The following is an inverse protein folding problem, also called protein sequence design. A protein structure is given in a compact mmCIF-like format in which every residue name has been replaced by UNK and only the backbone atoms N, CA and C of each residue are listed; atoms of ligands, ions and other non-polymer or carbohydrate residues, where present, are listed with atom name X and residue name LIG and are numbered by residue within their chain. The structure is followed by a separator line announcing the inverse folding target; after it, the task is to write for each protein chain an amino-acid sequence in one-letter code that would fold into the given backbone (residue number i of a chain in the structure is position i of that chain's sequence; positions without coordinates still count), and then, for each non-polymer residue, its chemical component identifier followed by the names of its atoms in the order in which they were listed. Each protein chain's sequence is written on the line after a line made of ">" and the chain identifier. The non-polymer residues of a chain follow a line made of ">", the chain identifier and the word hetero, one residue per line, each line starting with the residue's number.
data_IF_805746037029
#
_entry.id   IF_805746037029
#
_cell.length_a   1.000
_cell.length_b   1.000
_cell.length_c   1.000
_cell.angle_alpha   90.00
_cell.angle_beta   90.00
_cell.angle_gamma   90.00
#
_symmetry.space_group_name_H-M   'P 1'
#
loop_
_entity.id
_entity.type
_entity.pdbx_description
1 polymer ?
#
# COMPACT_ATOMS: atom_id res chain seq x y z
N UNK A 1 16.46 5.93 26.39
CA UNK A 1 17.13 6.23 25.26
C UNK A 1 18.13 5.41 24.45
N UNK A 2 17.96 4.65 23.42
CA UNK A 2 18.60 3.34 23.15
C UNK A 2 19.91 4.53 21.43
N UNK A 3 20.80 4.55 22.05
CA UNK A 3 21.70 5.23 21.04
C UNK A 3 22.09 4.11 20.21
N UNK A 4 21.44 3.07 19.12
CA UNK A 4 21.67 2.47 18.07
C UNK A 4 20.95 3.03 17.03
N UNK A 5 20.25 3.82 16.80
CA UNK A 5 19.87 4.94 15.55
C UNK A 5 21.03 5.18 14.77
N UNK A 6 21.47 3.84 13.35
CA UNK A 6 22.28 4.65 12.87
C UNK A 6 22.34 5.53 12.46
N UNK A 7 23.05 6.85 12.26
CA UNK A 7 22.68 8.15 11.92
C UNK A 7 22.09 8.13 10.36
N UNK A 8 21.19 8.57 10.44
CA UNK A 8 20.12 8.57 9.23
C UNK A 8 21.08 9.21 7.80
N UNK A 9 21.20 8.43 6.80
CA UNK A 9 22.05 9.05 5.58
C UNK A 9 21.35 9.86 4.89
N UNK A 10 22.55 11.26 5.05
CA UNK A 10 22.14 12.53 4.27
C UNK A 10 21.16 12.35 3.23
N UNK A 11 21.66 10.84 2.29
CA UNK A 11 20.70 10.54 1.05
C UNK A 11 19.49 10.28 0.94
N UNK A 12 19.49 9.41 2.17
CA UNK A 12 18.26 9.27 2.27
C UNK A 12 17.00 9.79 2.79
N UNK A 13 17.38 10.77 3.52
CA UNK A 13 16.76 12.35 3.93
C UNK A 13 16.46 12.95 2.76
N UNK A 14 17.61 13.16 2.25
CA UNK A 14 17.17 13.71 0.58
C UNK A 14 16.26 13.32 -0.33
N UNK A 15 16.54 11.95 -0.76
CA UNK A 15 15.22 11.10 -1.58
C UNK A 15 14.01 10.69 -0.96
N UNK A 16 13.82 11.12 0.39
CA UNK A 16 12.67 10.83 1.40
C UNK A 16 11.95 12.31 0.69
N UNK A 17 12.57 13.41 1.25
CA UNK A 17 12.06 15.12 0.88
C UNK A 17 12.10 15.07 -0.58
N UNK A 18 12.40 14.49 -1.39
CA UNK A 18 12.42 14.68 -2.71
C UNK A 18 10.90 13.74 -3.45
N UNK A 19 11.03 12.71 -2.89
CA UNK A 19 9.42 11.73 -3.09
C UNK A 19 8.36 13.02 -2.07
N UNK A 20 8.50 13.09 -1.41
CA UNK A 20 7.39 14.28 -0.41
C UNK A 20 7.12 15.01 -1.00
N UNK A 21 8.18 16.09 -1.66
CA UNK A 21 7.81 17.25 -2.77
C UNK A 21 7.22 16.89 -4.06
N UNK A 22 7.78 15.98 -4.10
CA UNK A 22 6.90 15.03 -5.59
C UNK A 22 6.06 14.90 -5.52
N UNK A 23 5.38 14.08 -4.70
CA UNK A 23 4.33 13.89 -4.40
C UNK A 23 3.11 14.98 -3.82
N UNK A 24 3.43 16.07 -2.79
CA UNK A 24 2.62 17.39 -2.69
C UNK A 24 2.81 18.01 -3.56
N UNK A 25 3.77 18.38 -4.45
CA UNK A 25 3.16 18.97 -6.26
C UNK A 25 2.23 18.37 -6.89
N UNK A 26 2.48 16.41 -7.69
CA UNK A 26 1.49 16.36 -7.86
C UNK A 26 -0.04 16.40 -7.50
N UNK A 27 -0.33 16.24 -6.02
CA UNK A 27 -1.42 16.74 -5.22
C UNK A 27 -1.96 17.95 -5.69
N UNK A 28 -1.14 19.11 -5.09
CA UNK A 28 -1.57 20.46 -5.66
C UNK A 28 -2.12 20.75 -6.87
N UNK A 29 -1.26 20.37 -7.77
CA UNK A 29 -0.99 19.94 -9.63
C UNK A 29 -2.91 19.29 -10.28
N UNK A 30 -2.93 18.62 -9.29
CA UNK A 30 -4.20 17.26 -9.66
C UNK A 30 -5.64 18.17 -9.01
N UNK A 31 -5.50 19.35 -7.80
CA UNK A 31 -6.22 19.87 -7.33
C UNK A 31 -7.56 20.30 -7.81
N UNK A 32 -7.14 21.01 -9.50
CA UNK A 32 -8.48 21.53 -10.32
C UNK A 32 -9.28 20.07 -11.03
N UNK A 33 -8.27 19.05 -10.92
CA UNK A 33 -8.86 17.68 -11.50
C UNK A 33 -9.80 16.78 -10.15
N UNK A 34 -9.27 16.80 -8.73
CA UNK A 34 -9.65 16.30 -7.35
C UNK A 34 -11.13 17.22 -7.06
N UNK A 35 -10.97 18.30 -6.71
CA UNK A 35 -12.05 19.23 -6.65
C UNK A 35 -12.46 20.67 -7.34
N UNK A 36 -13.69 20.32 -7.90
CA UNK A 36 -14.59 21.05 -8.77
C UNK A 36 -14.17 22.30 -7.52
N UNK A 37 -14.25 23.76 -8.42
CA UNK A 37 -13.98 24.64 -7.52
C UNK A 37 -15.84 25.13 -7.10
N UNK A 38 -16.47 24.55 -6.40
CA UNK A 38 -17.69 24.38 -5.84
C UNK A 38 -18.31 25.80 -5.38
N UNK A 39 -19.38 26.52 -5.91
CA UNK A 39 -19.89 27.67 -5.21
C UNK A 39 -19.71 27.67 -3.73
N UNK A 40 -19.03 29.14 -3.71
CA UNK A 40 -19.06 29.45 -2.25
C UNK A 40 -20.21 29.90 -1.33
N UNK A 41 -21.24 29.15 -0.19
CA UNK A 41 -21.73 29.30 0.09
C UNK A 41 -21.89 30.82 1.06
N UNK A 42 -20.24 31.33 1.14
CA UNK A 42 -20.51 32.73 2.37
C UNK A 42 -19.21 33.10 2.39
N UNK A 43 -18.28 33.06 1.22
CA UNK A 43 -16.90 34.42 0.54
C UNK A 43 -16.10 33.01 0.08
N UNK A 44 -14.93 33.68 -0.07
CA UNK A 44 -14.46 32.84 -0.50
C UNK A 44 -13.21 31.85 0.35
N UNK A 45 -13.34 32.11 1.31
CA UNK A 45 -12.57 30.89 2.63
C UNK A 45 -13.77 29.69 2.56
N UNK A 46 -14.99 29.54 2.26
CA UNK A 46 -16.07 28.39 2.55
C UNK A 46 -15.39 27.89 1.23
N UNK A 47 -14.63 27.93 0.41
CA UNK A 47 -14.36 26.86 -0.93
C UNK A 47 -13.78 25.61 -0.44
N UNK A 48 -14.53 24.40 -0.59
CA UNK A 48 -13.94 23.20 0.08
C UNK A 48 -12.27 23.21 -0.51
N UNK A 49 -12.08 23.66 -1.47
CA UNK A 49 -10.45 23.44 -2.07
C UNK A 49 -9.96 24.27 -1.86
N UNK A 50 -9.44 25.07 -0.60
CA UNK A 50 -9.13 26.59 -0.33
C UNK A 50 -8.49 25.63 0.71
N UNK A 51 -8.32 25.19 1.90
CA UNK A 51 -7.74 24.94 2.67
C UNK A 51 -6.68 23.59 2.52
N UNK A 52 -7.25 22.51 1.54
CA UNK A 52 -6.65 21.46 0.83
C UNK A 52 -5.36 21.97 0.17
N UNK A 53 -5.74 22.89 -0.55
CA UNK A 53 -4.92 23.88 -1.37
C UNK A 53 -3.59 24.31 -0.89
N UNK A 54 -4.20 25.79 0.23
CA UNK A 54 -3.25 26.06 1.02
C UNK A 54 -2.38 25.28 1.75
N UNK A 55 -2.58 23.95 2.41
CA UNK A 55 -2.05 23.14 2.83
C UNK A 55 -0.87 22.61 2.20
N UNK A 56 -1.55 21.97 0.96
CA UNK A 56 -0.43 21.33 -0.12
C UNK A 56 0.58 22.68 -0.51
N UNK A 57 0.16 23.87 -0.71
CA UNK A 57 1.14 24.71 -1.04
C UNK A 57 2.37 24.69 -0.08
N UNK A 58 1.53 25.00 1.26
CA UNK A 58 2.25 25.22 2.50
C UNK A 58 3.66 23.95 2.38
N UNK A 59 3.28 22.91 2.19
CA UNK A 59 3.87 21.58 2.65
C UNK A 59 4.82 21.31 0.75
N UNK A 60 4.66 21.77 -0.27
CA UNK A 60 5.04 21.89 -1.32
C UNK A 60 6.66 22.63 -1.28
N UNK A 61 5.87 24.02 -0.43
CA UNK A 61 7.49 25.31 -0.53
C UNK A 61 8.00 24.59 0.47
N UNK A 62 8.06 23.99 1.79
CA UNK A 62 8.67 23.72 3.28
C UNK A 62 9.58 22.47 2.13
N UNK A 63 8.83 21.86 1.42
CA UNK A 63 9.96 20.30 0.79
C UNK A 63 10.90 21.11 -0.22
N UNK A 64 9.97 21.92 -0.78
CA UNK A 64 11.16 22.69 -1.53
C UNK A 64 12.35 23.47 -0.90
N UNK A 65 11.89 24.12 -0.06
CA UNK A 65 12.99 25.12 0.68
C UNK A 65 13.81 23.89 1.19
N UNK A 66 13.63 22.59 2.07
CA UNK A 66 14.50 21.64 2.33
C UNK A 66 15.22 20.88 1.45
N UNK A 67 14.61 20.95 0.61
CA UNK A 67 15.36 20.25 -0.89
C UNK A 67 16.31 20.69 -1.62
N UNK A 68 16.00 22.42 -1.49
CA UNK A 68 17.27 22.77 -1.74
C UNK A 68 18.46 23.30 -0.87
N UNK A 69 18.37 23.74 0.07
CA UNK A 69 19.24 23.23 1.32
C UNK A 69 19.93 21.77 1.28
N UNK A 70 19.27 21.19 0.84
CA UNK A 70 19.77 19.97 0.94
C UNK A 70 21.01 19.39 0.13
N UNK A 71 20.17 20.16 -1.13
CA UNK A 71 21.07 20.27 -2.35
C UNK A 71 22.80 20.98 -2.53
N UNK A 72 22.31 22.17 -1.66
CA UNK A 72 23.10 23.34 -1.56
C UNK A 72 24.92 22.31 -0.39
N UNK A 73 23.85 22.13 0.53
CA UNK A 73 25.29 21.34 1.30
C UNK A 73 25.86 19.91 0.44
N UNK A 74 24.96 19.16 -0.05
CA UNK A 74 25.46 18.32 -0.76
C UNK A 74 26.58 18.43 -2.08
N UNK A 75 26.46 19.85 -2.70
CA UNK A 75 27.25 20.60 -3.80
C UNK A 75 28.88 20.95 -2.87
N UNK A 76 28.30 21.27 -1.49
CA UNK A 76 29.59 21.97 -0.75
C UNK A 76 30.06 20.54 0.08
N UNK A 77 29.68 19.87 -0.01
CA UNK A 77 30.58 18.32 0.77
C UNK A 77 29.69 17.06 -0.18
N UNK A 78 30.48 16.76 -1.12
CA UNK A 78 30.58 15.57 -1.87
C UNK A 78 29.98 14.35 -1.03
N UNK A 79 28.88 13.49 -1.30
CA UNK A 79 28.93 12.06 -0.31
C UNK A 79 29.67 11.18 -0.93
N UNK A 80 30.47 10.33 -0.35
CA UNK A 80 31.41 9.17 -0.11
C UNK A 80 30.89 8.41 -0.70
N UNK A 81 31.71 7.42 -1.39
CA UNK A 81 31.09 6.44 -2.23
C UNK A 81 30.63 4.84 -1.13
N UNK A 82 30.71 4.89 0.12
CA UNK A 82 30.96 4.29 1.25
C UNK A 82 28.95 4.46 1.35
N UNK A 83 28.60 5.77 1.62
CA UNK A 83 27.30 6.38 2.18
C UNK A 83 27.03 6.15 1.18
N UNK A 84 26.83 6.78 -0.34
CA UNK A 84 26.23 6.13 -1.36
C UNK A 84 25.72 4.68 -1.61
N UNK A 85 26.61 3.80 -1.05
CA UNK A 85 26.62 2.15 -1.38
C UNK A 85 25.01 1.88 -0.16
N UNK A 86 24.88 2.63 1.17
CA UNK A 86 24.53 2.37 1.95
C UNK A 86 23.11 2.97 1.72
N UNK A 87 22.92 3.99 1.32
CA UNK A 87 21.62 4.86 1.09
C UNK A 87 21.06 3.93 -0.27
N UNK A 88 21.99 3.46 -1.40
CA UNK A 88 21.24 3.13 -2.10
C UNK A 88 20.83 1.46 -1.95
N UNK A 89 21.16 0.80 -0.37
CA UNK A 89 20.03 -0.28 -0.28
C UNK A 89 19.54 -0.10 0.43
N UNK A 90 19.18 1.41 1.65
CA UNK A 90 18.09 1.58 2.15
C UNK A 90 17.12 2.35 1.19
N UNK A 91 16.88 2.67 0.48
CA UNK A 91 16.03 3.21 -0.62
C UNK A 91 15.66 1.74 -1.42
N UNK A 92 16.46 0.88 -1.91
CA UNK A 92 16.05 -0.53 -2.30
C UNK A 92 15.01 -1.11 -1.63
N UNK A 93 15.63 -0.79 -0.12
CA UNK A 93 15.06 -1.55 0.87
C UNK A 93 13.54 -1.19 0.86
N UNK A 94 13.24 0.44 0.26
CA UNK A 94 11.55 0.75 0.68
C UNK A 94 11.13 0.05 -0.38
N UNK A 95 11.50 -0.71 -1.81
CA UNK A 95 10.69 -1.55 -2.23
C UNK A 95 10.03 -2.64 -1.95
N UNK A 96 10.38 -3.30 -0.78
CA UNK A 96 10.25 -4.53 -0.39
C UNK A 96 8.69 -4.44 0.17
N UNK A 97 8.23 -3.33 0.34
CA UNK A 97 6.33 -3.55 0.33
C UNK A 97 6.00 -3.41 -0.66
N UNK A 98 6.59 -3.35 -1.62
CA UNK A 98 5.98 -3.82 -3.20
C UNK A 98 5.39 -5.28 -3.59
N UNK A 99 6.12 -6.13 -2.77
CA UNK A 99 6.17 -7.38 -2.90
C UNK A 99 5.06 -7.70 -2.17
N UNK A 100 4.74 -7.34 -1.23
CA UNK A 100 3.24 -7.50 -0.68
C UNK A 100 2.36 -6.98 -1.39
N UNK A 101 2.13 -5.80 -2.02
CA UNK A 101 1.66 -4.98 -2.94
C UNK A 101 0.81 -5.94 -4.24
N UNK A 102 2.01 -6.87 -4.64
CA UNK A 102 1.92 -7.58 -5.78
C UNK A 102 1.37 -8.69 -5.75
N UNK A 103 1.28 -9.59 -3.75
CA UNK A 103 0.68 -10.67 -3.42
C UNK A 103 -0.85 -10.46 -3.27
N UNK A 104 -0.88 -9.14 -2.83
CA UNK A 104 -2.61 -8.58 -3.31
C UNK A 104 -3.34 -8.34 -4.29
N UNK A 105 -2.59 -8.03 -5.28
CA UNK A 105 -2.99 -7.93 -6.75
C UNK A 105 -3.44 -9.23 -7.13
N UNK A 106 -2.59 -10.44 -7.59
CA UNK A 106 -2.85 -11.70 -7.64
C UNK A 106 -3.76 -12.15 -7.01
N UNK A 107 -3.99 -12.03 -5.45
CA UNK A 107 -5.27 -12.58 -4.75
C UNK A 107 -6.51 -11.50 -5.28
N UNK A 108 -6.79 -10.41 -5.36
CA UNK A 108 -7.91 -9.95 -6.27
C UNK A 108 -8.15 -10.47 -7.28
N UNK A 109 -6.90 -10.41 -8.13
CA UNK A 109 -7.06 -11.54 -9.43
C UNK A 109 -7.94 -12.73 -9.46
N UNK A 110 -7.27 -13.56 -8.37
CA UNK A 110 -7.46 -15.00 -8.43
C UNK A 110 -8.87 -15.28 -7.78
N UNK A 111 -9.91 -14.17 -6.92
CA UNK A 111 -10.62 -14.32 -6.49
C UNK A 111 -11.89 -14.37 -7.71
N UNK A 112 -11.98 -13.71 -8.91
CA UNK A 112 -12.51 -14.46 -9.92
C UNK A 112 -12.05 -15.55 -10.67
N UNK A 113 -11.36 -16.30 -10.39
CA UNK A 113 -11.32 -17.78 -11.03
C UNK A 113 -11.58 -18.57 -9.85
N UNK A 114 -10.94 -18.62 -8.88
CA UNK A 114 -10.97 -19.84 -7.69
C UNK A 114 -12.20 -19.46 -6.76
N UNK A 115 -12.68 -18.44 -6.59
CA UNK A 115 -13.76 -18.07 -5.36
C UNK A 115 -12.82 -17.55 -4.37
N UNK A 116 -14.09 -16.68 -3.56
CA UNK A 116 -13.08 -16.46 -2.44
C UNK A 116 -12.46 -17.08 -0.96
N UNK A 117 -13.01 -18.10 -1.23
CA UNK A 117 -12.56 -19.12 -0.31
C UNK A 117 -11.09 -19.74 -0.51
N UNK A 118 -10.99 -20.16 -1.71
CA UNK A 118 -9.48 -20.99 -2.49
C UNK A 118 -9.01 -20.18 -2.70
N UNK A 119 -8.95 -18.25 -2.81
CA UNK A 119 -8.38 -17.68 -3.17
C UNK A 119 -7.80 -16.69 -1.68
N UNK A 120 -8.16 -16.87 -0.48
CA UNK A 120 -8.14 -16.14 0.59
C UNK A 120 -7.62 -17.36 1.21
N UNK A 121 -7.61 -18.52 0.88
CA UNK A 121 -6.74 -19.75 1.19
C UNK A 121 -5.31 -19.42 1.33
N UNK A 122 -5.52 -19.97 -0.34
CA UNK A 122 -4.54 -19.70 -0.87
C UNK A 122 -3.30 -18.76 -0.60
N UNK A 123 -3.81 -17.58 -0.83
CA UNK A 123 -3.41 -15.93 -0.47
C UNK A 123 -2.82 -15.79 1.15
N UNK A 124 -3.54 -16.67 2.08
CA UNK A 124 -3.12 -16.39 3.38
C UNK A 124 -1.71 -17.48 3.69
N UNK A 125 -1.90 -18.84 3.33
CA UNK A 125 -0.94 -19.30 3.07
C UNK A 125 0.27 -19.40 2.59
N UNK A 126 0.50 -18.87 1.48
CA UNK A 126 1.70 -18.16 0.74
C UNK A 126 2.13 -17.26 1.25
N UNK A 127 1.26 -16.21 1.96
CA UNK A 127 2.25 -15.14 2.82
C UNK A 127 2.88 -15.70 3.90
N UNK A 128 2.57 -16.96 4.48
CA UNK A 128 3.13 -17.24 5.44
C UNK A 128 3.82 -18.25 5.48
N UNK A 129 3.97 -19.06 3.76
CA UNK A 129 5.48 -19.35 3.46
C UNK A 129 6.35 -18.32 2.95
N UNK A 130 6.14 -17.10 2.63
CA UNK A 130 7.38 -16.23 2.27
C UNK A 130 7.77 -15.72 3.66
N UNK A 131 6.66 -15.40 4.75
CA UNK A 131 6.99 -14.30 6.04
C UNK A 131 8.01 -15.91 6.80
N UNK A 132 8.30 -17.45 5.96
CA UNK A 132 8.57 -18.34 6.59
C UNK A 132 8.07 -18.90 8.50
N UNK A 133 7.07 -18.63 8.49
CA UNK A 133 5.65 -18.84 9.59
C UNK A 133 5.00 -20.41 9.22
N UNK A 134 5.80 -21.26 9.33
CA UNK A 134 5.44 -22.71 8.14
C UNK A 134 5.55 -23.62 9.49
N UNK A 135 5.44 -23.30 10.64
CA UNK A 135 5.46 -24.68 11.86
C UNK A 135 3.78 -24.65 11.60
N UNK A 136 3.82 -25.98 11.85
CA UNK A 136 2.04 -26.67 12.10
C UNK A 136 1.01 -25.49 12.82
N UNK A 137 1.31 -24.97 14.07
CA UNK A 137 0.73 -24.33 14.50
C UNK A 137 -0.23 -23.23 13.82
N UNK A 138 1.15 -22.62 13.26
CA UNK A 138 0.70 -21.32 12.37
C UNK A 138 0.13 -21.84 11.43
N UNK A 139 0.32 -22.39 10.18
CA UNK A 139 -0.10 -23.22 9.30
C UNK A 139 -1.96 -23.39 9.89
N UNK A 140 -2.18 -24.02 10.82
CA UNK A 140 -3.90 -24.29 11.41
C UNK A 140 -4.29 -23.09 11.70
N UNK A 141 -3.67 -21.56 12.57
CA UNK A 141 -3.83 -20.68 13.08
C UNK A 141 -4.02 -19.69 11.41
N UNK A 142 -3.48 -19.82 10.49
CA UNK A 142 -3.81 -19.38 9.04
C UNK A 142 -4.93 -19.70 8.40
N UNK A 143 -5.31 -21.25 8.23
CA UNK A 143 -6.30 -22.00 8.07
C UNK A 143 -7.81 -21.49 8.29
N UNK A 144 -7.68 -21.15 9.82
CA UNK A 144 -8.87 -20.96 10.79
C UNK A 144 -8.87 -19.03 10.46
N UNK A 145 -8.02 -18.51 10.16
CA UNK A 145 -8.13 -17.06 9.40
C UNK A 145 -8.82 -17.10 8.42
N UNK A 146 -8.53 -17.82 7.73
CA UNK A 146 -8.96 -17.62 6.20
C UNK A 146 -10.37 -18.28 6.30
N UNK A 147 -10.76 -19.28 6.82
CA UNK A 147 -12.26 -19.54 7.24
C UNK A 147 -12.82 -18.30 7.99
N UNK A 148 -12.06 -17.89 8.60
CA UNK A 148 -13.17 -16.76 9.55
C UNK A 148 -13.12 -15.42 8.76
N UNK A 149 -12.26 -15.53 8.01
CA UNK A 149 -12.68 -14.37 7.22
C UNK A 149 -13.40 -14.58 5.66
N UNK A 150 -14.12 -15.73 5.10
CA UNK A 150 -14.88 -16.36 4.58
C UNK A 150 -16.21 -15.96 5.30
N UNK A 151 -16.02 -16.83 6.67
CA UNK A 151 -17.56 -16.40 7.39
C UNK A 151 -17.85 -15.04 7.93
N UNK A 152 -17.26 -14.38 7.81
CA UNK A 152 -17.39 -13.41 8.10
C UNK A 152 -17.80 -12.28 6.64
N UNK A 153 -17.07 -12.32 5.69
CA UNK A 153 -17.80 -11.83 4.61
C UNK A 153 -18.98 -12.56 3.95
N UNK A 154 -19.61 -13.65 4.10
CA UNK A 154 -20.75 -14.49 4.04
C UNK A 154 -21.73 -14.31 4.67
N UNK A 155 -21.55 -14.58 5.86
CA UNK A 155 -22.77 -14.28 7.09
C UNK A 155 -22.57 -12.90 7.47
N UNK A 156 -21.59 -12.00 7.21
CA UNK A 156 -21.92 -10.67 8.04
C UNK A 156 -22.35 -9.61 6.97
N UNK A 157 -21.95 -10.16 5.82
CA UNK A 157 -21.66 -9.08 4.56
C UNK A 157 -22.40 -9.41 3.36
N UNK A 158 -23.41 -10.91 3.98
CA UNK A 158 -24.16 -11.52 2.85
C UNK A 158 -23.77 -11.41 1.80
N UNK A 159 -22.42 -10.99 0.98
CA UNK A 159 -22.10 -10.35 -0.17
C UNK A 159 -21.53 -12.04 -1.58
N UNK A 160 -22.96 -12.03 -2.32
CA UNK A 160 -22.60 -12.95 -3.26
C UNK A 160 -21.97 -12.60 -4.31
N UNK A 161 -20.73 -13.46 -4.05
CA UNK A 161 -19.42 -13.78 -5.22
C UNK A 161 -19.92 -14.46 -6.15
N UNK A 162 -19.80 -13.93 -7.86
CA UNK A 162 -19.72 -14.92 -8.61
C UNK A 162 -19.34 -16.14 -8.56
N UNK A 163 -20.21 -17.12 -9.58
CA UNK A 163 -19.84 -18.38 -9.51
C UNK A 163 -17.70 -18.67 -10.34
N UNK A 164 -17.25 -18.79 -9.72
CA UNK A 164 -16.16 -18.66 -10.30
C UNK A 164 -15.98 -20.40 -11.67
N UNK A 165 -15.13 -19.90 -12.25
CA UNK A 165 -14.85 -21.08 -13.44
C UNK A 165 -14.43 -22.11 -13.14
N UNK A 166 -13.75 -22.23 -11.70
CA UNK A 166 -13.13 -23.19 -11.51
C UNK A 166 -14.17 -24.82 -10.96
N UNK A 167 -15.52 -23.69 -10.65
CA UNK A 167 -16.32 -24.68 -9.23
C UNK A 167 -17.49 -25.50 -10.89
N UNK A 168 -16.87 -25.05 -12.22
CA UNK A 168 -17.35 -26.30 -13.31
C UNK A 168 -17.08 -27.36 -13.48
N UNK A 169 -15.67 -27.53 -12.77
CA UNK A 169 -14.93 -29.12 -13.23
C UNK A 169 -15.26 -29.39 -11.88
N UNK A 170 -15.92 -29.06 -10.88
CA UNK A 170 -16.42 -29.93 -9.84
C UNK A 170 -17.69 -30.84 -10.16
N UNK A 171 -17.36 -32.13 -9.53
CA UNK A 171 -18.78 -32.90 -9.67
C UNK A 171 -19.86 -32.17 -9.48
N UNK A 172 -21.00 -32.41 -9.98
CA UNK A 172 -22.47 -31.76 -9.33
C UNK A 172 -22.77 -31.56 -8.23
N UNK A 173 -22.72 -32.69 -7.13
CA UNK A 173 -22.84 -32.65 -5.67
C UNK A 173 -21.65 -31.60 -4.99
N UNK A 174 -20.74 -31.48 -5.07
CA UNK A 174 -19.68 -30.83 -4.62
C UNK A 174 -19.81 -28.96 -5.51
N UNK A 175 -20.47 -29.06 -6.83
CA UNK A 175 -20.26 -27.47 -7.48
C UNK A 175 -21.64 -26.97 -6.71
N UNK A 176 -22.43 -27.69 -6.42
CA UNK A 176 -24.30 -27.33 -5.87
C UNK A 176 -23.55 -26.93 -4.53
N UNK A 177 -22.83 -27.64 -3.22
CA UNK A 177 -21.92 -27.15 -2.03
C UNK A 177 -21.48 -26.28 -2.23
N UNK A 178 -20.36 -26.05 -2.85
CA UNK A 178 -19.66 -24.83 -3.09
C UNK A 178 -20.32 -23.44 -3.27
N UNK A 179 -21.21 -23.43 -4.68
CA UNK A 179 -22.19 -22.11 -4.50
C UNK A 179 -22.57 -21.99 -3.11
N UNK A 180 -23.59 -22.78 -2.79
CA UNK A 180 -24.57 -22.56 -1.65
C UNK A 180 -24.08 -22.11 -0.71
N UNK A 181 -22.40 -22.22 -0.03
CA UNK A 181 -21.92 -22.40 0.99
C UNK A 181 -20.89 -20.94 0.78
N UNK A 182 -19.91 -20.72 -0.12
CA UNK A 182 -18.82 -20.45 -0.63
C UNK A 182 -18.99 -19.41 -2.02
#
# INVERSE_FOLDING_TARGET
>A
MTDDELPANRLESLALTAMFFAVALALLLAMPWATRWGQASGGWWTRPALMPGLALAGLTLANLITLGRALTDLRADPPTPEERIVARQNILGWLRPVEFLAYFAIYVWAIGHLGYLLATLTFILGLMLRVRLTSPRWLLTGVLTALALVAIFRVGLGVWMPAPPLYDLAPDALRTALIRWF
#
